data_IF_086219516318
#
_entry.id   IF_086219516318
#
_cell.length_a   1.000
_cell.length_b   1.000
_cell.length_c   1.000
_cell.angle_alpha   90.00
_cell.angle_beta   90.00
_cell.angle_gamma   90.00
#
_symmetry.space_group_name_H-M   'P 1'
#
loop_
_entity.id
_entity.type
_entity.pdbx_description
1 polymer ?
#
# COMPACT_ATOMS: atom_id res chain seq x y z
N UNK A 1 1.63 -19.71 1.43
CA UNK A 1 1.99 -18.98 1.82
C UNK A 1 1.78 -17.22 2.26
N UNK A 2 1.63 -16.78 3.52
CA UNK A 2 1.14 -15.56 3.65
C UNK A 2 2.30 -14.45 2.86
N UNK A 3 0.85 -13.74 2.21
CA UNK A 3 1.46 -12.65 1.60
C UNK A 3 2.30 -11.40 2.10
N UNK A 4 3.37 -11.19 2.57
CA UNK A 4 3.48 -10.13 3.44
C UNK A 4 3.02 -8.87 3.10
N UNK A 5 2.85 -8.08 4.14
CA UNK A 5 2.36 -6.77 4.00
C UNK A 5 1.96 -5.79 2.64
N UNK A 6 3.69 -5.86 2.06
CA UNK A 6 4.51 -5.26 1.11
C UNK A 6 3.18 -6.16 -0.06
N UNK A 7 3.08 -7.34 -0.11
CA UNK A 7 2.48 -8.19 -1.26
C UNK A 7 1.10 -7.46 -1.17
N UNK A 8 0.25 -7.53 -0.06
CA UNK A 8 -1.20 -6.73 0.08
C UNK A 8 -0.95 -5.47 -0.47
N UNK A 9 -0.28 -4.96 -0.33
CA UNK A 9 -0.75 -3.66 -0.50
C UNK A 9 -0.17 -3.59 -2.18
N UNK A 10 1.01 -4.02 -2.84
CA UNK A 10 0.98 -3.54 -4.43
C UNK A 10 -0.51 -4.41 -4.80
N UNK A 11 -1.03 -5.51 -4.42
CA UNK A 11 -1.99 -6.29 -5.17
C UNK A 11 -3.61 -5.11 -5.28
N UNK A 12 -3.49 -4.76 -3.83
CA UNK A 12 -4.41 -3.62 -3.81
C UNK A 12 -4.33 -2.32 -5.14
N UNK A 13 -3.39 -2.04 -4.90
CA UNK A 13 -2.69 -1.00 -5.97
C UNK A 13 -3.24 -1.24 -7.75
N UNK A 14 -3.04 -2.65 -7.72
CA UNK A 14 -2.88 -2.97 -8.89
C UNK A 14 -4.46 -3.43 -9.41
N UNK A 15 -5.42 -3.88 -8.70
CA UNK A 15 -6.57 -4.57 -8.29
C UNK A 15 -7.83 -3.17 -8.11
N UNK A 16 -7.22 -2.29 -6.95
CA UNK A 16 -8.20 -1.26 -6.67
C UNK A 16 -8.63 -0.09 -7.33
N UNK A 17 -7.02 0.72 -7.61
CA UNK A 17 -6.28 2.25 -7.92
C UNK A 17 -6.21 1.63 -9.46
N UNK A 18 -6.10 -0.06 -10.24
CA UNK A 18 -5.66 -0.08 -11.69
C UNK A 18 -4.61 0.12 -11.68
N UNK A 19 -3.28 0.09 -11.38
CA UNK A 19 -2.00 1.13 -11.48
C UNK A 19 -1.20 -0.10 -12.20
N UNK A 20 -0.62 0.12 -13.13
CA UNK A 20 0.54 -0.47 -14.11
C UNK A 20 1.65 -0.95 -13.24
N UNK A 21 2.04 -1.41 -13.52
CA UNK A 21 3.22 -2.30 -13.26
C UNK A 21 4.10 -1.55 -13.06
N UNK A 22 4.60 -0.94 -13.83
CA UNK A 22 5.91 -0.52 -14.27
C UNK A 22 5.79 0.85 -13.26
N UNK A 23 4.59 1.56 -12.85
CA UNK A 23 4.76 2.40 -12.09
C UNK A 23 4.66 1.84 -10.63
N UNK A 24 4.62 1.37 -10.00
CA UNK A 24 4.63 0.19 -8.87
C UNK A 24 6.18 0.13 -8.49
N UNK A 25 6.78 -0.77 -9.78
CA UNK A 25 8.24 -0.80 -9.72
C UNK A 25 9.08 0.57 -9.61
N UNK A 26 9.22 1.91 -10.30
CA UNK A 26 9.28 2.83 -10.63
C UNK A 26 9.55 2.90 -8.21
N UNK A 27 8.10 3.05 -7.98
CA UNK A 27 8.06 3.29 -6.30
C UNK A 27 8.94 2.78 -5.32
N UNK A 28 9.30 1.42 -5.96
CA UNK A 28 9.71 0.17 -5.11
C UNK A 28 11.40 0.43 -5.17
N UNK A 29 11.62 0.93 -6.39
CA UNK A 29 13.28 1.32 -6.53
C UNK A 29 13.98 2.00 -5.70
N UNK A 30 12.93 2.56 -4.97
CA UNK A 30 13.62 3.40 -4.10
C UNK A 30 14.24 3.27 -2.96
N UNK A 31 15.53 4.27 -2.89
CA UNK A 31 16.31 3.63 -1.58
C UNK A 31 15.63 3.79 -0.29
N UNK A 32 14.72 4.19 -0.31
CA UNK A 32 14.18 3.88 1.34
C UNK A 32 12.79 4.48 0.88
N UNK A 33 12.07 3.57 1.10
CA UNK A 33 10.48 2.48 0.56
C UNK A 33 9.79 2.47 1.91
N UNK A 34 10.08 3.07 2.80
CA UNK A 34 8.87 3.30 4.16
C UNK A 34 7.52 3.60 3.16
N UNK A 35 6.92 2.14 3.90
CA UNK A 35 5.71 1.82 2.77
C UNK A 35 4.62 3.39 3.16
N UNK A 36 5.30 3.84 4.34
CA UNK A 36 4.42 4.82 4.86
C UNK A 36 4.36 6.33 3.88
N UNK A 37 5.22 5.92 2.91
CA UNK A 37 5.86 7.33 2.06
C UNK A 37 5.30 6.76 0.95
N UNK A 38 5.11 5.80 0.48
CA UNK A 38 4.70 5.13 -1.17
C UNK A 38 3.88 5.10 -1.83
N UNK A 39 2.80 5.52 -0.50
CA UNK A 39 1.30 6.34 -0.95
C UNK A 39 1.48 7.65 -1.23
N UNK A 40 2.52 8.66 -0.71
CA UNK A 40 2.45 10.14 -0.73
C UNK A 40 3.65 10.26 -2.07
N UNK A 41 4.46 9.32 -2.47
CA UNK A 41 5.03 9.15 -3.41
C UNK A 41 4.11 9.04 -4.80
N UNK A 42 3.10 8.78 -4.74
CA UNK A 42 2.35 7.91 -5.90
C UNK A 42 1.39 9.01 -6.19
N UNK A 43 1.11 10.09 -4.90
CA UNK A 43 0.44 11.22 -5.32
C UNK A 43 1.22 12.29 -5.95
N UNK A 44 2.42 12.51 -5.52
CA UNK A 44 3.20 13.35 -5.81
C UNK A 44 3.13 13.38 -7.34
N UNK A 45 3.54 12.08 -7.86
CA UNK A 45 3.64 12.14 -9.17
C UNK A 45 2.77 12.01 -9.95
N UNK A 46 1.17 12.39 -9.33
CA UNK A 46 0.24 12.15 -10.27
C UNK A 46 -0.80 11.27 -10.62
N UNK A 47 -0.04 10.01 -10.14
CA UNK A 47 -0.61 8.47 -10.52
C UNK A 47 -1.65 8.07 -9.74
N UNK A 48 -2.14 8.66 -8.31
CA UNK A 48 -3.36 8.69 -7.84
C UNK A 48 -3.94 9.91 -7.41
N UNK A 49 -5.15 10.24 -7.45
CA UNK A 49 -6.17 10.89 -7.48
C UNK A 49 -6.00 11.30 -5.51
N UNK A 50 -6.59 12.35 -4.29
CA UNK A 50 -6.85 12.12 -3.37
C UNK A 50 -7.97 10.91 -2.69
N UNK A 51 -9.03 11.01 -3.64
CA UNK A 51 -9.75 10.06 -2.89
C UNK A 51 -8.89 8.91 -2.89
N UNK A 52 -8.11 8.21 -3.89
CA UNK A 52 -7.42 7.13 -4.07
C UNK A 52 -6.57 6.93 -2.72
N UNK A 53 -5.38 8.18 -2.93
CA UNK A 53 -4.90 8.33 -1.47
C UNK A 53 -5.63 7.51 0.00
N UNK A 54 -7.07 8.53 -0.14
CA UNK A 54 -7.57 8.32 0.56
C UNK A 54 -8.14 6.84 1.51
N UNK A 55 -8.20 6.31 0.20
CA UNK A 55 -9.22 4.47 0.31
C UNK A 55 -7.27 4.08 0.62
N UNK A 56 -5.99 4.58 -0.01
CA UNK A 56 -5.14 3.61 -0.16
C UNK A 56 -4.73 3.54 1.63
N UNK A 57 -5.09 4.93 2.21
CA UNK A 57 -4.66 5.33 4.43
C UNK A 57 -5.68 4.58 4.70
N UNK A 58 -6.90 4.50 4.58
CA UNK A 58 -8.15 3.76 4.81
C UNK A 58 -7.62 1.72 5.25
N UNK A 59 -6.87 1.50 4.11
CA UNK A 59 -6.54 0.39 3.84
C UNK A 59 -5.39 -0.46 4.42
N UNK A 60 -4.56 0.83 4.67
CA UNK A 60 -3.38 0.43 5.60
C UNK A 60 -3.53 0.48 6.92
N UNK A 61 -4.68 1.18 7.64
CA UNK A 61 -5.09 1.17 8.82
C UNK A 61 -5.41 0.26 9.35
N UNK A 62 -6.99 -0.50 8.58
CA UNK A 62 -7.41 -1.72 8.58
C UNK A 62 -6.22 -2.88 8.63
N UNK A 63 -5.45 -2.90 7.76
CA UNK A 63 -4.25 -4.00 7.35
C UNK A 63 -3.30 -3.98 8.71
N UNK A 64 -2.82 -2.73 9.26
CA UNK A 64 -2.26 -2.78 10.28
C UNK A 64 -3.16 -3.18 11.50
N UNK A 65 -3.89 -2.93 11.55
CA UNK A 65 -4.98 -3.06 13.01
C UNK A 65 -5.43 -4.71 12.82
N UNK A 66 -5.22 -4.98 11.81
CA UNK A 66 -5.73 -6.70 11.78
C UNK A 66 -4.24 -7.55 12.37
N UNK A 67 -2.88 -6.83 12.16
CA UNK A 67 -1.53 -7.57 12.79
C UNK A 67 -2.23 -7.41 14.40
N UNK A 68 -2.78 -6.33 14.91
CA UNK A 68 -3.40 -6.40 16.22
C UNK A 68 -4.19 -7.42 16.82
N UNK A 69 -5.03 -7.73 16.43
CA UNK A 69 -6.08 -9.02 16.39
C UNK A 69 -5.65 -10.51 16.67
N UNK A 70 -5.17 -10.74 15.87
CA UNK A 70 -3.85 -12.17 15.88
C UNK A 70 -3.01 -12.44 17.29
N UNK A 71 -3.12 -11.82 17.99
CA UNK A 71 -2.36 -11.29 19.24
C UNK A 71 -3.47 -11.83 20.82
N UNK A 72 -4.57 -12.26 20.92
CA UNK A 72 -5.52 -12.50 22.17
C UNK A 72 -6.23 -13.93 21.58
N UNK A 73 -5.61 -15.07 21.86
CA UNK A 73 -6.64 -16.19 22.70
C UNK A 73 -5.39 -16.86 23.31
N UNK A 74 -5.83 -17.39 24.42
CA UNK A 74 -4.89 -17.89 25.23
C UNK A 74 -4.55 -19.32 25.26
#
# INVERSE_FOLDING_TARGET
MPLSFQQKFIQYLREDLALSPEMIDIALRRPDPLMSQLHIVLWQHGLISLAQLNSVFEWLEITASQSYADGSIA
#
